data_IF_914925789919
#
_entry.id   IF_914925789919
#
_cell.length_a   1.000
_cell.length_b   1.000
_cell.length_c   1.000
_cell.angle_alpha   90.00
_cell.angle_beta   90.00
_cell.angle_gamma   90.00
#
_symmetry.space_group_name_H-M   'P 1'
#
loop_
_entity.id
_entity.type
_entity.pdbx_description
1 polymer ?
#
# COMPACT_ATOMS: atom_id res chain seq x y z
N UNK A 1 -8.52 23.58 -3.76
CA UNK A 1 -9.27 23.24 -2.11
C UNK A 1 -8.54 23.02 -1.27
N UNK A 2 -8.48 23.86 -0.76
CA UNK A 2 -7.08 23.72 1.39
C UNK A 2 -7.28 23.13 1.83
N UNK A 3 -7.15 21.78 1.98
CA UNK A 3 -7.68 21.51 3.60
C UNK A 3 -6.09 21.71 5.15
N UNK A 4 -6.80 21.80 5.89
CA UNK A 4 -5.72 22.08 6.93
C UNK A 4 -5.93 20.79 7.61
N UNK A 5 -4.33 20.32 8.16
CA UNK A 5 -3.96 19.23 9.12
C UNK A 5 -2.78 19.41 10.12
N UNK A 6 -3.20 19.76 11.13
CA UNK A 6 -2.33 19.32 12.30
C UNK A 6 -0.89 20.56 11.59
N UNK A 7 -1.88 22.01 11.69
CA UNK A 7 -1.19 23.21 11.60
C UNK A 7 -0.41 23.29 10.14
N UNK A 8 -0.64 22.50 9.13
CA UNK A 8 0.33 22.42 7.98
C UNK A 8 -1.24 22.54 7.02
N UNK A 9 -0.98 23.21 5.77
CA UNK A 9 -2.15 23.74 4.42
C UNK A 9 -1.67 22.60 3.69
N UNK A 10 -2.51 21.98 2.94
CA UNK A 10 -2.08 21.05 1.89
C UNK A 10 -3.30 21.52 0.80
N UNK A 11 -3.03 21.49 -0.30
CA UNK A 11 -3.49 21.98 -1.50
C UNK A 11 -4.37 21.15 -2.25
N UNK A 12 -5.40 20.51 -2.86
CA UNK A 12 -5.83 19.43 -4.02
C UNK A 12 -6.34 20.30 -4.86
N UNK A 13 -5.81 19.90 -6.18
CA UNK A 13 -6.57 20.42 -7.04
C UNK A 13 -7.34 19.46 -8.21
N UNK A 14 -6.99 18.41 -7.53
CA UNK A 14 -7.58 17.22 -8.80
C UNK A 14 -9.05 17.01 -8.15
N UNK A 15 -10.22 16.83 -9.35
CA UNK A 15 -11.52 17.01 -8.57
C UNK A 15 -12.06 15.60 -8.15
N UNK A 16 -12.98 15.42 -6.92
CA UNK A 16 -13.43 14.65 -6.28
C UNK A 16 -13.63 12.74 -7.56
N UNK A 17 -14.13 13.05 -8.54
CA UNK A 17 -14.26 12.00 -9.74
C UNK A 17 -12.70 11.10 -9.68
N UNK A 18 -11.94 11.80 -9.99
CA UNK A 18 -10.58 11.72 -10.44
C UNK A 18 -9.90 10.97 -9.71
N UNK A 19 -10.17 11.77 -8.54
CA UNK A 19 -9.27 10.96 -7.77
C UNK A 19 -10.01 9.78 -6.69
N UNK A 20 -11.30 9.69 -6.63
CA UNK A 20 -12.19 8.74 -5.96
C UNK A 20 -12.10 7.66 -6.64
N UNK A 21 -11.16 7.28 -8.34
CA UNK A 21 -11.25 6.50 -8.67
C UNK A 21 -10.12 5.58 -8.18
N UNK A 22 -8.98 6.14 -7.46
CA UNK A 22 -7.71 5.62 -6.69
C UNK A 22 -7.03 6.13 -5.57
N UNK A 23 -8.18 6.40 -4.92
CA UNK A 23 -7.95 7.28 -3.70
C UNK A 23 -8.62 7.99 -2.86
N UNK A 24 -9.06 7.68 -1.35
CA UNK A 24 -9.78 8.44 -0.64
C UNK A 24 -9.01 9.65 -0.55
N UNK A 25 -10.20 11.00 -0.06
CA UNK A 25 -9.23 12.25 0.14
C UNK A 25 -8.52 12.12 1.56
N UNK A 26 -9.31 11.27 2.54
CA UNK A 26 -8.19 11.09 3.74
C UNK A 26 -7.05 10.32 3.60
N UNK A 27 -7.60 9.17 2.40
CA UNK A 27 -5.97 8.28 2.13
C UNK A 27 -4.85 9.44 1.78
N UNK A 28 -4.96 10.46 0.71
CA UNK A 28 -4.39 11.31 0.30
C UNK A 28 -3.49 12.23 0.60
N UNK A 29 -4.34 13.00 1.94
CA UNK A 29 -4.64 13.90 2.97
C UNK A 29 -3.00 13.35 3.80
N UNK A 30 -3.06 11.75 4.13
CA UNK A 30 -2.60 11.16 4.89
C UNK A 30 -0.90 10.86 4.23
N UNK A 31 -1.25 10.46 3.13
CA UNK A 31 0.45 10.10 2.22
C UNK A 31 1.08 11.62 2.25
N UNK A 32 0.17 12.77 2.20
CA UNK A 32 0.86 14.19 1.86
C UNK A 32 1.68 14.45 3.07
N UNK A 33 0.73 13.87 4.05
CA UNK A 33 1.70 14.28 5.36
C UNK A 33 2.42 13.68 5.77
N UNK A 34 2.47 11.92 5.65
CA UNK A 34 3.21 11.25 6.27
C UNK A 34 4.49 10.96 5.36
N UNK A 35 4.62 11.26 4.19
CA UNK A 35 5.33 11.43 2.99
C UNK A 35 6.06 12.93 2.94
N UNK A 36 5.25 13.91 3.27
CA UNK A 36 5.62 15.30 3.38
C UNK A 36 6.10 15.19 1.54
N UNK A 37 4.74 15.22 0.84
CA UNK A 37 4.88 15.17 -0.34
C UNK A 37 3.42 16.19 -1.33
N UNK A 38 3.70 16.72 -2.25
CA UNK A 38 2.12 17.72 -2.81
C UNK A 38 1.56 16.55 -3.74
N UNK A 39 0.81 16.95 -3.95
CA UNK A 39 -0.78 16.05 -4.59
C UNK A 39 -0.03 15.14 -5.94
N UNK A 40 0.49 15.99 -6.76
CA UNK A 40 0.65 15.13 -7.86
C UNK A 40 1.54 13.67 -7.46
N UNK A 41 2.56 14.00 -6.66
CA UNK A 41 3.89 13.05 -5.81
C UNK A 41 2.94 11.87 -5.71
N UNK A 42 1.97 12.57 -4.24
CA UNK A 42 1.45 11.40 -3.73
C UNK A 42 0.70 10.29 -4.52
N UNK A 43 0.27 11.03 -5.72
CA UNK A 43 -0.94 10.20 -6.44
C UNK A 43 0.04 9.13 -6.67
N UNK A 44 1.21 9.96 -7.52
CA UNK A 44 1.91 9.10 -8.18
C UNK A 44 2.61 7.48 -7.52
N UNK A 45 2.94 8.18 -6.57
CA UNK A 45 3.52 7.18 -4.95
C UNK A 45 2.05 6.42 -4.85
N UNK A 46 1.24 6.57 -4.85
CA UNK A 46 -0.04 5.66 -4.59
C UNK A 46 -0.17 4.43 -5.74
N UNK A 47 -0.04 4.90 -7.19
CA UNK A 47 -0.35 4.43 -8.30
C UNK A 47 1.02 3.44 -8.36
N UNK A 48 1.94 3.93 -8.07
CA UNK A 48 3.12 3.14 -8.01
C UNK A 48 3.32 1.83 -6.98
N UNK A 49 2.77 2.30 -5.78
CA UNK A 49 2.39 1.21 -4.52
C UNK A 49 1.53 0.22 -5.55
N UNK A 50 0.61 0.39 -5.94
CA UNK A 50 -0.19 -0.69 -6.29
C UNK A 50 0.19 -1.49 -7.60
N UNK A 51 0.79 -0.84 -8.24
CA UNK A 51 1.53 -1.94 -9.51
C UNK A 51 3.01 -2.33 -9.36
N UNK A 52 3.60 -1.77 -7.78
CA UNK A 52 4.98 -2.32 -8.40
C UNK A 52 5.35 -2.78 -6.65
N UNK A 53 4.11 -2.19 -5.77
CA UNK A 53 4.36 -2.71 -4.11
C UNK A 53 4.16 -4.60 -4.01
N UNK A 54 4.75 -5.37 -3.38
CA UNK A 54 5.25 -6.28 -2.31
C UNK A 54 3.68 -6.32 -1.98
N UNK A 55 3.03 -7.89 -2.57
CA UNK A 55 2.13 -8.55 -2.40
C UNK A 55 2.23 -9.44 -0.80
N UNK A 56 1.13 -9.35 -0.18
CA UNK A 56 1.25 -10.14 1.65
C UNK A 56 2.41 -11.34 1.60
N UNK A 57 1.50 -11.92 0.49
CA UNK A 57 1.83 -13.04 -0.28
C UNK A 57 3.56 -13.19 -0.85
N UNK A 58 3.81 -12.45 -1.05
CA UNK A 58 5.13 -12.13 -1.71
C UNK A 58 6.26 -11.79 -0.51
N UNK A 59 5.84 -11.51 1.15
CA UNK A 59 6.86 -11.24 2.17
C UNK A 59 6.84 -12.57 2.81
N UNK A 60 7.87 -13.00 3.71
CA UNK A 60 8.31 -13.62 4.46
C UNK A 60 7.08 -14.11 5.53
N UNK A 61 6.52 -15.97 5.82
CA UNK A 61 5.65 -15.92 6.74
C UNK A 61 5.65 -15.44 8.05
N UNK A 62 6.78 -15.07 8.70
CA UNK A 62 6.59 -14.28 9.88
C UNK A 62 5.88 -13.12 9.64
N UNK A 63 6.33 -11.95 8.49
CA UNK A 63 5.95 -10.72 8.26
C UNK A 63 4.34 -11.12 7.86
N UNK A 64 3.91 -12.36 7.39
CA UNK A 64 2.33 -12.21 6.98
C UNK A 64 1.63 -12.57 8.34
N UNK A 65 2.30 -13.54 9.33
CA UNK A 65 1.67 -13.74 10.56
C UNK A 65 1.26 -12.24 11.73
N UNK A 66 2.65 -11.22 10.97
CA UNK A 66 2.65 -10.08 12.31
C UNK A 66 1.64 -9.01 11.60
N UNK A 67 1.53 -9.04 10.35
CA UNK A 67 0.14 -8.40 9.37
C UNK A 67 -1.17 -8.93 9.92
N UNK A 68 -1.24 -10.26 9.86
CA UNK A 68 -2.61 -10.86 9.96
C UNK A 68 -2.92 -10.60 11.19
N UNK A 69 -2.52 -10.48 12.20
CA UNK A 69 -2.32 -9.97 13.38
C UNK A 69 -2.62 -8.77 13.56
N UNK A 70 -1.83 -7.21 13.69
CA UNK A 70 -2.47 -6.11 13.33
C UNK A 70 -3.44 -5.54 12.29
N UNK A 71 -3.66 -6.61 11.45
CA UNK A 71 -5.01 -5.71 10.51
C UNK A 71 -5.98 -7.09 10.53
N UNK A 72 -5.94 -7.83 11.11
CA UNK A 72 -6.95 -8.97 11.08
C UNK A 72 -8.08 -9.10 10.34
N UNK A 73 -8.99 -7.61 11.02
CA UNK A 73 -9.90 -6.99 10.64
C UNK A 73 -10.30 -6.87 9.07
N UNK A 74 -9.08 -6.17 8.59
CA UNK A 74 -9.15 -6.00 7.11
C UNK A 74 -8.56 -6.89 6.22
N UNK A 75 -8.11 -7.79 6.50
CA UNK A 75 -7.68 -9.13 6.24
C UNK A 75 -8.77 -10.35 5.97
N UNK A 76 -9.31 -10.34 7.11
CA UNK A 76 -10.81 -11.15 6.82
C UNK A 76 -11.53 -10.56 6.27
N UNK A 77 -11.78 -9.70 5.93
CA UNK A 77 -13.17 -9.09 4.76
C UNK A 77 -12.80 -9.71 3.14
N UNK A 78 -11.66 -9.94 2.91
CA UNK A 78 -11.31 -10.19 1.76
C UNK A 78 -11.54 -9.17 0.37
N UNK A 79 -11.86 -7.86 1.47
CA UNK A 79 -12.30 -6.66 -0.02
C UNK A 79 -10.73 -5.94 0.24
N UNK A 80 -9.78 -6.04 0.95
CA UNK A 80 -8.71 -5.28 0.91
C UNK A 80 -7.87 -6.11 0.36
N UNK A 81 -6.86 -5.61 -0.30
CA UNK A 81 -5.64 -5.57 -0.70
C UNK A 81 -4.17 -5.05 -0.05
N UNK A 82 -3.24 -5.72 0.28
CA UNK A 82 -2.07 -5.06 0.86
C UNK A 82 -1.15 -4.76 0.03
N UNK A 83 -0.05 -4.00 0.14
CA UNK A 83 1.45 -3.54 -0.91
C UNK A 83 2.37 -2.78 0.34
N UNK A 84 3.24 -3.36 0.41
CA UNK A 84 4.27 -2.87 0.61
C UNK A 84 5.19 -1.73 -0.27
N UNK A 85 5.38 -0.66 -0.12
CA UNK A 85 6.42 -0.07 -1.24
C UNK A 85 6.86 0.97 -0.30
N UNK A 86 8.27 1.33 -0.24
CA UNK A 86 8.89 2.30 -0.21
C UNK A 86 9.01 2.48 1.89
N UNK A 87 8.87 1.79 1.98
CA UNK A 87 8.66 1.39 3.97
C UNK A 87 7.31 2.23 4.21
N UNK A 88 6.36 1.82 3.50
CA UNK A 88 4.70 1.94 4.03
C UNK A 88 4.13 0.82 3.53
N UNK A 89 2.89 0.90 4.39
CA UNK A 89 2.09 -0.55 3.85
C UNK A 89 1.05 0.27 3.72
N UNK A 90 0.30 -0.22 1.97
CA UNK A 90 -0.46 0.50 1.48
C UNK A 90 -1.73 -0.58 1.72
N UNK A 91 -3.20 -0.38 1.89
CA UNK A 91 -4.57 -0.31 2.45
C UNK A 91 -5.25 -0.46 0.91
N UNK A 92 -5.17 -1.20 -0.11
CA UNK A 92 -6.12 -0.41 -1.15
C UNK A 92 -7.55 -1.71 -0.63
N UNK A 93 -8.86 -0.86 -1.82
CA UNK A 93 -9.97 -1.65 -1.47
C UNK A 93 -9.51 -2.97 -2.83
N UNK A 94 -10.97 -3.68 -2.90
CA UNK A 94 -11.00 -4.85 -4.09
C UNK A 94 -10.84 -3.72 -5.39
N UNK A 95 -11.52 -2.64 -5.76
CA UNK A 95 -11.52 -1.40 -6.96
C UNK A 95 -9.99 -1.10 -6.61
N UNK A 96 -9.21 -1.55 -6.10
CA UNK A 96 -7.81 -0.51 -6.71
C UNK A 96 -7.92 1.06 -5.92
N UNK A 97 -8.83 1.08 -5.00
CA UNK A 97 -8.76 2.72 -4.35
C UNK A 97 -8.05 2.78 -2.86
N UNK A 98 -7.25 3.50 -2.80
CA UNK A 98 -6.52 3.32 -1.42
C UNK A 98 -7.11 3.64 -0.54
N UNK A 99 -7.21 2.99 0.75
CA UNK A 99 -8.38 3.32 2.22
C UNK A 99 -7.29 3.59 2.81
N UNK A 100 -5.94 3.26 3.32
CA UNK A 100 -5.26 4.36 3.88
C UNK A 100 -3.73 3.82 3.91
N UNK A 101 -2.49 4.12 4.54
CA UNK A 101 -1.31 3.99 4.46
C UNK A 101 -0.86 4.04 5.99
N UNK A 102 0.41 3.17 6.20
CA UNK A 102 0.96 3.70 7.49
C UNK A 102 2.42 3.08 7.46
N UNK A 103 2.84 4.04 8.14
CA UNK A 103 4.26 3.63 8.04
C UNK A 103 4.97 1.90 8.39
N UNK A 104 6.03 1.45 7.84
CA UNK A 104 6.32 0.22 8.53
C UNK A 104 7.20 0.35 9.64
N UNK A 105 6.35 -0.32 10.73
CA UNK A 105 7.40 -0.36 11.93
C UNK A 105 8.54 -0.95 11.90
N UNK A 106 9.54 -0.13 12.96
CA UNK A 106 11.13 -0.23 12.74
C UNK A 106 11.74 -1.69 12.90
N UNK A 107 10.89 -2.50 13.60
CA UNK A 107 11.59 -3.83 13.55
C UNK A 107 11.40 -4.70 11.87
N UNK A 108 9.94 -3.85 10.84
CA UNK A 108 11.07 -4.41 10.10
C UNK A 108 11.79 -3.95 8.49
N UNK A 109 12.32 -2.41 9.72
CA UNK A 109 13.46 -1.90 8.53
C UNK A 109 14.70 -2.75 9.08
N UNK A 110 15.06 -3.50 10.16
CA UNK A 110 15.99 -4.45 10.23
C UNK A 110 16.31 -5.45 9.15
N UNK A 111 14.86 -6.11 8.64
CA UNK A 111 14.65 -6.92 8.00
C UNK A 111 14.67 -6.77 6.37
N UNK A 112 14.94 -5.41 6.16
CA UNK A 112 14.53 -5.00 4.71
C UNK A 112 15.21 -6.14 3.58
N UNK A 113 16.24 -6.82 3.26
CA UNK A 113 16.60 -7.70 2.84
C UNK A 113 15.40 -8.72 1.57
N UNK A 114 14.21 -8.90 2.47
CA UNK A 114 13.32 -9.31 1.42
C UNK A 114 12.93 -8.73 0.55
N UNK A 115 12.71 -7.20 1.06
CA UNK A 115 12.07 -6.55 -0.23
C UNK A 115 13.06 -6.13 -1.43
N UNK A 116 14.55 -6.47 -0.96
CA UNK A 116 15.12 -6.21 -2.23
C UNK A 116 15.57 -7.77 -2.92
N UNK A 117 14.94 -8.87 -2.58
CA UNK A 117 14.94 -9.96 -3.36
C UNK A 117 14.37 -10.53 -4.12
N UNK A 118 14.54 -9.49 -5.27
CA UNK A 118 13.58 -9.05 -6.37
C UNK A 118 13.72 -10.45 -7.37
N UNK A 119 14.86 -11.77 -7.37
CA UNK A 119 14.33 -12.95 -7.67
C UNK A 119 13.75 -14.01 -7.00
N UNK A 120 13.12 -13.52 -5.98
CA UNK A 120 12.38 -14.54 -5.02
C UNK A 120 11.22 -13.57 -5.36
N UNK A 121 10.56 -12.97 -5.46
CA UNK A 121 9.41 -12.04 -5.64
C UNK A 121 9.44 -12.16 -7.45
N UNK A 122 10.20 -12.24 -7.89
CA UNK A 122 9.99 -12.73 -9.64
C UNK A 122 9.79 -14.63 -9.57
N UNK A 123 10.13 -15.08 -9.33
CA UNK A 123 9.93 -16.65 -9.56
C UNK A 123 8.39 -16.65 -8.88
N UNK A 124 7.92 -16.13 -7.56
CA UNK A 124 6.60 -16.03 -6.97
C UNK A 124 5.75 -15.96 -8.17
N UNK A 125 6.06 -14.34 -8.69
CA UNK A 125 5.17 -14.07 -9.56
C UNK A 125 4.69 -14.71 -10.70
N UNK A 126 6.04 -15.40 -11.54
CA UNK A 126 6.09 -16.32 -12.32
C UNK A 126 5.45 -17.64 -11.96
N UNK A 127 5.11 -18.17 -10.57
CA UNK A 127 5.09 -19.34 -10.56
C UNK A 127 2.96 -19.15 -10.09
N UNK A 128 2.59 -17.81 -9.90
CA UNK A 128 1.29 -17.22 -9.69
C UNK A 128 0.60 -17.39 -11.44
N UNK A 129 1.08 -16.83 -12.38
CA UNK A 129 1.29 -17.12 -13.55
C UNK A 129 0.94 -18.06 -14.18
N UNK A 130 1.60 -19.09 -14.16
CA UNK A 130 1.85 -20.57 -14.57
C UNK A 130 0.93 -21.29 -14.18
N UNK A 131 0.25 -21.31 -12.57
CA UNK A 131 -0.84 -21.71 -11.80
C UNK A 131 -1.88 -21.06 -11.57
N UNK A 132 -2.79 -20.18 -12.11
CA UNK A 132 -3.78 -19.17 -11.97
C UNK A 132 -4.87 -20.00 -10.97
N UNK A 133 -5.18 -21.01 -10.74
CA UNK A 133 -5.80 -21.43 -9.38
C UNK A 133 -5.13 -21.84 -8.40
N UNK A 134 -4.01 -21.30 -7.79
CA UNK A 134 -3.27 -20.99 -6.92
C UNK A 134 -3.21 -19.31 -6.29
N UNK A 135 -4.14 -19.66 -5.18
CA UNK A 135 -4.57 -18.27 -4.54
C UNK A 135 -3.82 -18.48 -3.20
N UNK A 136 -2.49 -17.43 -2.68
CA UNK A 136 -1.75 -17.81 -1.81
C UNK A 136 -2.56 -16.28 -0.98
N UNK A 137 -3.05 -16.61 0.17
CA UNK A 137 -4.21 -16.27 1.09
C UNK A 137 -3.09 -15.94 2.61
#
# INVERSE_FOLDING_TARGET
MTFEMDGNLYKINTCEEERSAFTSLHALLRIMQRCDLNEQKSLRLIKNAWKKGSRVEELPLRWQREYAESHRMLMYNGWTQLRVYQDYLFIFSATEKLITAYPLPDRFYKNRHFAQDKQHIRNLRKYQRMNPAVVFS
#
